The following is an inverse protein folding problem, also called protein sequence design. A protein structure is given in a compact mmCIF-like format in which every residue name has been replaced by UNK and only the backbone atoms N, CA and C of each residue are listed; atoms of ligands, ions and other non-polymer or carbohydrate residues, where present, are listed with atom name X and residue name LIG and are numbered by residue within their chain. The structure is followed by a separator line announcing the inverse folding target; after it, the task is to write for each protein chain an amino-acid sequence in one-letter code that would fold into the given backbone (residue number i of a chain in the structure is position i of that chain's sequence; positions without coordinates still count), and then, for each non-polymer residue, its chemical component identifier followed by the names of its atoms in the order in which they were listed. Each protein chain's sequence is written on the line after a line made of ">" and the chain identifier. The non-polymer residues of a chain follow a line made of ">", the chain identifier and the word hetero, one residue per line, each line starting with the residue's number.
data_IF_684319574306
#
_entry.id   IF_684319574306
#
_cell.length_a   1.000
_cell.length_b   1.000
_cell.length_c   1.000
_cell.angle_alpha   90.00
_cell.angle_beta   90.00
_cell.angle_gamma   90.00
#
_symmetry.space_group_name_H-M   'P 1'
#
loop_
_entity.id
_entity.type
_entity.pdbx_description
1 polymer ?
#
# COMPACT_ATOMS: atom_id res chain seq x y z
N UNK A 1 2.56 -22.09 39.47
CA UNK A 1 1.88 -21.40 37.80
C UNK A 1 1.96 -19.71 37.55
N UNK A 2 3.26 -19.51 37.29
CA UNK A 2 3.68 -18.17 37.00
C UNK A 2 3.79 -17.35 35.74
N UNK A 3 4.08 -18.32 34.91
CA UNK A 3 4.30 -17.90 33.24
C UNK A 3 3.02 -17.13 32.71
N UNK A 4 1.70 -17.64 33.27
CA UNK A 4 0.55 -16.83 32.75
C UNK A 4 0.04 -15.54 33.20
N UNK A 5 0.68 -15.68 34.13
CA UNK A 5 -0.05 -13.84 34.95
C UNK A 5 1.14 -12.82 34.67
N UNK A 6 2.37 -13.19 34.36
CA UNK A 6 3.14 -12.44 33.34
C UNK A 6 3.25 -12.01 32.25
N UNK A 7 2.88 -13.16 31.55
CA UNK A 7 2.09 -13.06 29.35
C UNK A 7 0.87 -12.21 29.65
N UNK A 8 0.33 -12.48 30.41
CA UNK A 8 -1.25 -11.62 30.58
C UNK A 8 -1.00 -10.27 30.98
N UNK A 9 -0.34 -9.47 31.56
CA UNK A 9 0.42 -8.35 31.65
C UNK A 9 1.19 -7.57 30.84
N UNK A 10 2.22 -8.42 29.84
CA UNK A 10 3.24 -8.16 29.13
C UNK A 10 2.05 -7.84 27.84
N UNK A 11 1.16 -8.86 27.28
CA UNK A 11 -0.12 -8.72 26.41
C UNK A 11 -0.89 -7.86 27.11
N UNK A 12 -1.25 -7.41 27.89
CA UNK A 12 -2.18 -6.06 28.19
C UNK A 12 -0.96 -4.84 28.12
N UNK A 13 -0.08 -4.75 28.41
CA UNK A 13 0.74 -3.53 28.17
C UNK A 13 0.95 -3.10 26.60
N UNK A 14 1.20 -4.26 25.67
CA UNK A 14 1.01 -4.68 24.66
C UNK A 14 0.02 -3.70 23.41
N UNK A 15 -0.99 -4.26 23.96
CA UNK A 15 -2.37 -3.82 23.43
C UNK A 15 -2.43 -2.63 23.83
N UNK A 16 -2.26 -2.04 25.14
CA UNK A 16 -2.26 -0.99 25.46
C UNK A 16 -1.82 0.17 24.95
N UNK A 17 -0.29 -0.56 24.10
CA UNK A 17 0.70 0.64 23.49
C UNK A 17 0.19 0.88 22.08
N UNK A 18 -0.23 -0.45 21.26
CA UNK A 18 -1.02 -0.24 20.21
C UNK A 18 -2.19 0.46 20.24
N UNK A 19 -3.12 0.59 21.30
CA UNK A 19 -4.29 1.40 21.43
C UNK A 19 -4.03 2.57 21.11
N UNK A 20 -3.03 3.29 22.46
CA UNK A 20 -2.97 4.55 22.49
C UNK A 20 -1.55 5.22 21.43
N UNK A 21 -0.71 5.00 21.02
CA UNK A 21 0.93 4.89 20.11
C UNK A 21 0.34 4.86 18.75
N UNK A 22 -0.35 3.66 18.25
CA UNK A 22 -0.56 3.47 16.69
C UNK A 22 -1.85 4.72 16.57
N UNK A 23 -3.03 4.83 17.59
CA UNK A 23 -3.75 5.54 16.53
C UNK A 23 -3.67 6.95 15.89
N UNK A 24 -2.62 7.54 16.96
CA UNK A 24 -2.37 8.74 16.11
C UNK A 24 -1.50 8.55 14.48
N UNK A 25 -1.17 7.17 14.05
CA UNK A 25 -1.53 6.81 12.75
C UNK A 25 -3.24 6.57 11.89
N UNK A 26 -3.75 5.94 12.90
CA UNK A 26 -4.70 5.96 12.07
C UNK A 26 -5.54 7.42 11.54
N UNK A 27 -5.12 8.30 11.63
CA UNK A 27 -5.14 9.67 11.70
C UNK A 27 -5.07 10.51 10.52
N UNK A 28 -4.37 8.94 9.50
CA UNK A 28 -4.27 9.43 7.95
C UNK A 28 -5.34 9.01 7.15
N UNK A 29 -6.32 8.54 7.80
CA UNK A 29 -7.74 8.17 7.21
C UNK A 29 -8.10 9.54 6.69
N UNK A 30 -8.15 10.70 7.34
CA UNK A 30 -8.69 11.88 6.74
C UNK A 30 -8.35 12.42 5.75
N UNK A 31 -9.38 12.92 4.66
CA UNK A 31 -9.30 13.01 3.32
C UNK A 31 -8.32 13.75 2.84
N UNK A 32 -7.95 14.72 3.64
CA UNK A 32 -7.72 16.06 3.31
C UNK A 32 -6.07 15.99 3.38
N UNK A 33 -5.13 14.71 3.36
CA UNK A 33 -3.85 14.58 2.66
C UNK A 33 -3.99 14.42 1.32
N UNK A 34 -2.84 15.59 0.91
CA UNK A 34 -2.81 15.01 -1.31
C UNK A 34 -1.66 14.78 -1.09
N UNK A 35 -0.76 14.71 -0.58
CA UNK A 35 0.79 14.29 -0.48
C UNK A 35 1.23 13.11 0.45
N UNK A 36 1.90 12.02 -0.64
CA UNK A 36 2.50 10.95 0.36
C UNK A 36 3.98 10.59 0.36
N UNK A 37 4.57 10.34 1.46
CA UNK A 37 6.06 9.90 1.40
C UNK A 37 5.60 8.02 1.04
N UNK A 38 6.72 7.79 0.09
CA UNK A 38 6.71 6.03 -0.34
C UNK A 38 6.72 4.87 1.11
N UNK A 39 7.29 5.25 2.10
CA UNK A 39 7.05 4.79 3.56
C UNK A 39 5.22 4.96 4.37
N UNK A 40 4.60 6.01 3.81
CA UNK A 40 3.68 6.32 4.40
C UNK A 40 2.24 5.20 3.26
N UNK A 41 2.20 4.93 2.32
CA UNK A 41 1.58 4.22 1.11
C UNK A 41 1.22 2.86 2.29
N UNK A 42 1.69 2.24 2.61
CA UNK A 42 0.57 1.36 4.60
C UNK A 42 -0.18 1.97 4.58
N UNK A 43 -0.50 2.84 5.03
CA UNK A 43 -1.51 3.85 5.71
C UNK A 43 -2.57 3.67 5.16
N UNK A 44 -2.69 4.44 3.36
CA UNK A 44 -3.79 4.21 2.67
C UNK A 44 -4.08 3.44 1.99
N UNK A 45 -3.28 2.39 1.65
CA UNK A 45 -4.16 1.08 0.61
C UNK A 45 -4.10 -0.14 2.19
N UNK A 46 -5.24 -0.28 2.55
CA UNK A 46 -5.80 -1.50 3.38
C UNK A 46 -6.77 -2.43 2.96
N UNK A 47 -6.35 -3.31 3.18
CA UNK A 47 -7.45 -5.03 2.36
C UNK A 47 -8.77 -4.61 2.18
N UNK A 48 -9.56 -4.37 1.18
CA UNK A 48 -10.66 -4.10 1.46
C UNK A 48 -11.29 -2.67 0.64
N UNK A 49 -9.92 -1.88 0.76
CA UNK A 49 -10.36 -0.45 0.12
C UNK A 49 -10.82 -0.52 -1.37
N UNK A 50 -11.65 0.39 -1.17
CA UNK A 50 -11.90 1.09 -2.76
C UNK A 50 -10.55 1.86 -3.69
N UNK A 51 -9.99 1.24 -4.70
CA UNK A 51 -8.97 2.25 -5.30
C UNK A 51 -9.61 2.38 -6.68
N UNK A 52 -9.31 3.38 -7.32
CA UNK A 52 -9.37 3.80 -9.00
C UNK A 52 -7.76 4.32 -9.53
N UNK A 53 -7.86 3.84 -10.47
CA UNK A 53 -6.90 4.02 -11.81
C UNK A 53 -6.59 5.40 -11.71
N UNK A 54 -5.57 6.21 -11.69
CA UNK A 54 -5.25 8.00 -12.16
C UNK A 54 -5.20 7.53 -14.19
N UNK A 55 -4.73 6.88 -14.72
CA UNK A 55 -5.42 6.91 -15.88
C UNK A 55 -6.46 6.53 -16.60
N UNK A 56 -7.26 7.08 -17.64
CA UNK A 56 -8.07 7.10 -18.17
C UNK A 56 -8.10 5.77 -19.38
N UNK A 57 -9.00 4.83 -19.61
CA UNK A 57 -10.26 4.97 -18.80
C UNK A 57 -10.42 4.57 -17.04
N UNK A 58 -11.12 5.26 -16.55
CA UNK A 58 -11.11 5.20 -14.76
C UNK A 58 -11.37 3.53 -14.79
N UNK A 59 -10.49 2.79 -13.96
CA UNK A 59 -11.41 1.45 -12.92
C UNK A 59 -11.01 1.13 -11.87
N UNK A 60 -12.47 0.77 -11.16
CA UNK A 60 -12.61 0.65 -9.75
C UNK A 60 -12.29 -0.45 -9.33
N UNK A 61 -10.95 -0.72 -8.35
CA UNK A 61 -10.97 -2.32 -7.51
C UNK A 61 -11.07 -2.37 -6.39
N UNK A 62 -10.94 -3.62 -5.54
CA UNK A 62 -11.13 -3.61 -4.16
C UNK A 62 -9.52 -4.37 -4.02
N UNK A 63 -8.95 -3.60 -2.94
CA UNK A 63 -7.55 -4.00 -2.43
C UNK A 63 -7.67 -5.55 -1.56
N UNK A 64 -6.98 -6.38 -2.44
CA UNK A 64 -6.99 -7.90 -1.75
C UNK A 64 -5.79 -7.77 -0.52
N UNK A 65 -4.61 -7.31 -1.04
CA UNK A 65 -3.61 -7.40 -0.38
C UNK A 65 -2.45 -6.28 -0.90
N UNK A 66 -1.42 -6.16 0.16
CA UNK A 66 -0.49 -5.00 -0.20
C UNK A 66 0.82 -5.57 0.42
N UNK A 67 2.39 -5.68 -0.15
CA UNK A 67 3.16 -6.18 0.24
C UNK A 67 4.45 -5.36 -0.55
N UNK A 68 5.26 -5.81 0.06
CA UNK A 68 6.64 -4.60 -0.20
C UNK A 68 6.94 -3.61 0.68
N UNK A 69 7.08 -2.02 -0.55
CA UNK A 69 7.39 -0.76 0.12
C UNK A 69 8.55 -0.90 1.38
N UNK A 70 9.51 -1.92 1.92
CA UNK A 70 10.40 -2.20 2.99
C UNK A 70 11.63 -1.62 2.60
N UNK A 71 12.49 -1.10 3.41
CA UNK A 71 13.62 -0.67 3.10
C UNK A 71 14.02 -2.12 2.79
N UNK A 72 15.51 -2.26 2.22
CA UNK A 72 16.19 -2.72 2.18
C UNK A 72 17.43 -3.49 3.36
N UNK A 73 17.14 -4.14 4.36
CA UNK A 73 18.17 -5.23 5.43
C UNK A 73 19.64 -4.94 4.77
N UNK A 74 19.94 -5.27 3.64
CA UNK A 74 21.58 -5.41 2.54
C UNK A 74 20.79 -5.47 1.58
N UNK A 75 21.73 -4.78 0.92
CA UNK A 75 21.12 -4.24 -0.88
C UNK A 75 21.08 -5.85 -1.81
N UNK A 76 20.31 -5.81 -2.38
CA UNK A 76 19.66 -6.96 -3.19
C UNK A 76 20.87 -7.32 -3.99
N UNK A 77 20.98 -8.60 -4.10
CA UNK A 77 21.97 -9.12 -4.82
C UNK A 77 21.73 -9.04 -6.34
N UNK A 78 23.02 -8.34 -6.87
CA UNK A 78 23.10 -7.68 -7.60
C UNK A 78 23.84 -8.93 -8.92
N UNK A 79 23.17 -9.25 -9.61
CA UNK A 79 23.20 -10.18 -10.89
C UNK A 79 23.56 -9.64 -12.18
N UNK A 80 23.44 -8.03 -11.82
CA UNK A 80 24.41 -7.44 -13.51
C UNK A 80 25.31 -8.15 -13.63
N UNK A 81 25.59 -7.58 -15.53
CA UNK A 81 26.44 -7.75 -15.98
C UNK A 81 27.01 -6.60 -16.55
N UNK A 82 28.03 -6.10 -15.19
CA UNK A 82 28.56 -4.41 -15.40
C UNK A 82 29.54 -4.44 -16.82
N UNK A 83 29.71 -5.19 -17.33
CA UNK A 83 30.56 -5.38 -18.63
C UNK A 83 29.69 -4.39 -19.89
N UNK A 84 28.56 -4.82 -19.44
CA UNK A 84 27.32 -4.23 -20.48
C UNK A 84 26.12 -3.43 -19.82
N UNK A 85 26.11 -3.23 -18.86
CA UNK A 85 25.09 -2.22 -18.26
C UNK A 85 25.41 -0.96 -17.77
N UNK A 86 24.97 0.31 -17.61
CA UNK A 86 25.66 1.39 -16.70
C UNK A 86 25.35 0.91 -15.13
N UNK A 87 26.54 1.87 -14.19
CA UNK A 87 26.11 1.48 -12.73
C UNK A 87 24.59 2.52 -12.47
N UNK A 88 23.81 1.74 -11.66
CA UNK A 88 22.80 2.33 -11.27
C UNK A 88 22.69 2.01 -9.35
N UNK A 89 22.52 3.40 -9.00
CA UNK A 89 22.22 3.15 -7.06
C UNK A 89 21.48 2.07 -7.22
N UNK A 90 21.65 1.02 -6.46
CA UNK A 90 20.48 0.15 -5.57
C UNK A 90 19.50 1.08 -4.96
N UNK A 91 18.25 0.23 -5.00
CA UNK A 91 17.39 0.50 -4.57
C UNK A 91 17.24 0.34 -3.00
N UNK A 92 16.95 1.72 -2.55
CA UNK A 92 16.80 1.68 -0.55
C UNK A 92 15.43 1.14 -0.39
N UNK A 93 14.65 0.60 -1.13
CA UNK A 93 13.24 0.22 -0.61
C UNK A 93 12.90 -1.17 -2.23
N UNK A 94 12.07 -1.99 -1.44
CA UNK A 94 11.82 -3.36 -2.16
C UNK A 94 10.05 -2.20 -3.12
N UNK A 95 10.01 -2.34 -4.23
CA UNK A 95 8.54 -2.05 -4.32
C UNK A 95 7.29 -2.55 -3.92
N UNK A 96 6.67 -1.21 -3.94
CA UNK A 96 5.10 -1.61 -3.29
C UNK A 96 4.09 -2.05 -4.52
N UNK A 97 3.60 -3.36 -3.90
CA UNK A 97 2.99 -4.15 -4.78
C UNK A 97 1.53 -4.13 -3.99
N UNK A 98 0.63 -3.62 -4.68
CA UNK A 98 -1.11 -3.97 -4.32
C UNK A 98 -1.88 -4.64 -5.19
N UNK A 99 -2.31 -5.95 -4.53
CA UNK A 99 -3.09 -6.54 -5.54
C UNK A 99 -4.45 -6.49 -5.15
N UNK A 100 -5.46 -6.26 -6.20
CA UNK A 100 -6.53 -6.23 -6.50
C UNK A 100 -7.07 -6.71 -7.04
N UNK A 101 -8.83 -6.70 -7.21
CA UNK A 101 -9.82 -7.67 -7.46
C UNK A 101 -11.16 -6.44 -8.29
N UNK A 102 -11.65 -6.97 -9.40
CA UNK A 102 -12.86 -6.47 -9.90
C UNK A 102 -13.77 -7.62 -9.72
N UNK A 103 -14.98 -7.48 -9.76
CA UNK A 103 -16.08 -8.08 -10.40
C UNK A 103 -16.23 -8.22 -12.15
N UNK A 104 -15.99 -9.33 -12.72
CA UNK A 104 -16.37 -9.04 -14.15
C UNK A 104 -17.09 -10.13 -14.52
N UNK A 105 -17.59 -9.81 -15.81
CA UNK A 105 -18.71 -11.28 -16.36
C UNK A 105 -18.08 -12.06 -17.41
N UNK A 106 -17.96 -13.28 -17.10
CA UNK A 106 -17.10 -13.72 -18.31
C UNK A 106 -18.16 -14.46 -19.79
N UNK A 107 -19.22 -13.91 -19.81
CA UNK A 107 -20.47 -14.32 -20.67
C UNK A 107 -21.34 -15.34 -20.19
N UNK A 108 -20.82 -16.09 -19.07
CA UNK A 108 -21.55 -17.34 -18.14
C UNK A 108 -21.66 -16.69 -16.37
N UNK A 109 -20.71 -15.89 -15.96
CA UNK A 109 -21.11 -16.05 -14.75
C UNK A 109 -20.08 -14.56 -14.56
N UNK A 110 -20.84 -14.31 -12.99
CA UNK A 110 -19.56 -13.09 -12.38
C UNK A 110 -18.40 -13.73 -11.51
N UNK A 111 -17.14 -13.36 -11.44
CA UNK A 111 -16.18 -13.89 -11.03
C UNK A 111 -15.26 -13.02 -10.56
N UNK A 112 -14.34 -12.87 -9.59
CA UNK A 112 -13.56 -11.46 -8.88
C UNK A 112 -11.80 -11.93 -10.49
N UNK A 113 -11.62 -10.70 -10.50
CA UNK A 113 -10.42 -10.76 -11.82
C UNK A 113 -9.43 -10.27 -11.21
N UNK A 114 -8.29 -10.68 -10.96
CA UNK A 114 -7.19 -9.91 -9.93
C UNK A 114 -6.41 -9.36 -10.96
N UNK A 115 -5.77 -8.07 -10.29
CA UNK A 115 -4.67 -7.53 -11.02
C UNK A 115 -3.57 -7.06 -10.06
N UNK A 116 -1.97 -6.89 -10.37
CA UNK A 116 -1.36 -6.06 -9.22
C UNK A 116 -0.74 -5.18 -10.39
N UNK A 117 -0.92 -4.16 -9.32
CA UNK A 117 -0.01 -2.46 -9.06
C UNK A 117 1.32 -2.42 -8.69
N UNK A 118 2.02 -1.90 -9.28
CA UNK A 118 3.63 -1.77 -8.45
C UNK A 118 3.62 -0.38 -8.61
N UNK A 119 4.31 0.31 -7.13
CA UNK A 119 4.64 1.67 -6.82
C UNK A 119 6.42 1.39 -6.82
N UNK A 120 6.94 2.47 -7.73
CA UNK A 120 8.36 2.11 -7.24
C UNK A 120 8.78 3.31 -6.28
N UNK A 121 9.98 2.93 -5.44
CA UNK A 121 10.41 3.64 -4.59
C UNK A 121 10.24 4.82 -5.13
N UNK A 122 10.43 6.02 -4.50
CA UNK A 122 10.24 7.45 -4.88
C UNK A 122 10.54 8.28 -3.35
N UNK A 123 11.61 9.33 -3.78
CA UNK A 123 12.20 10.30 -3.00
C UNK A 123 11.19 11.35 -2.27
N UNK A 124 10.89 11.45 -0.87
CA UNK A 124 10.05 12.52 -1.06
C UNK A 124 8.42 12.41 -0.80
N UNK A 125 7.90 13.26 -1.02
CA UNK A 125 6.24 13.32 -1.22
C UNK A 125 5.79 13.44 -2.48
N UNK A 126 4.82 12.40 -3.09
CA UNK A 126 4.41 12.46 -4.45
C UNK A 126 2.82 12.97 -3.98
N UNK A 127 2.26 13.66 -4.86
CA UNK A 127 0.45 13.50 -4.95
C UNK A 127 -0.48 11.96 -4.98
N UNK A 128 -1.24 11.71 -4.53
CA UNK A 128 -2.04 10.82 -4.06
C UNK A 128 -2.34 10.70 -5.70
N UNK A 129 -3.54 11.19 -6.27
CA UNK A 129 -3.58 11.52 -7.42
C UNK A 129 -2.89 10.88 -8.32
N UNK A 130 -1.36 10.77 -8.49
CA UNK A 130 -0.67 10.92 -9.76
C UNK A 130 -0.02 9.34 -9.75
N UNK A 131 -0.45 8.18 -8.32
CA UNK A 131 0.21 7.04 -8.36
C UNK A 131 -0.55 6.70 -9.28
N UNK A 132 -0.05 5.12 -9.69
CA UNK A 132 -0.77 4.78 -10.94
C UNK A 132 -2.30 4.24 -10.58
N UNK A 133 -2.51 3.82 -9.39
CA UNK A 133 -3.65 3.03 -8.50
C UNK A 133 -3.75 4.18 -6.82
N UNK A 134 -5.05 4.49 -6.88
CA UNK A 134 -5.36 5.44 -5.44
C UNK A 134 -6.41 5.13 -4.38
N UNK A 135 -6.82 5.42 -3.73
CA UNK A 135 -7.93 4.71 -3.07
C UNK A 135 -8.77 6.22 -3.33
N UNK A 136 -9.94 5.41 -3.65
CA UNK A 136 -11.47 6.32 -4.13
C UNK A 136 -11.76 7.68 -2.98
N UNK A 137 -11.37 7.44 -1.96
CA UNK A 137 -11.83 8.65 -0.95
C UNK A 137 -10.95 9.70 -1.50
N UNK A 138 -9.66 9.80 -1.94
CA UNK A 138 -8.67 10.95 -2.30
C UNK A 138 -9.62 11.65 -3.81
N UNK A 139 -10.20 10.84 -4.36
CA UNK A 139 -10.68 11.78 -5.93
C UNK A 139 -11.30 12.73 -5.76
N UNK A 140 -11.12 13.56 -6.36
CA UNK A 140 -11.68 14.89 -6.38
C UNK A 140 -12.86 15.11 -7.63
N UNK A 141 -13.01 14.43 -8.18
CA UNK A 141 -13.29 13.93 -10.04
C UNK A 141 -14.93 14.09 -9.69
N UNK A 142 -15.38 15.44 -9.71
CA UNK A 142 -16.98 15.06 -10.20
C UNK A 142 -18.54 14.73 -10.41
N UNK A 143 -17.14 13.79 -11.90
CA UNK A 143 -17.92 12.27 -12.11
C UNK A 143 -18.13 11.19 -11.46
N UNK A 144 -17.12 11.15 -10.24
CA UNK A 144 -17.28 9.66 -9.48
C UNK A 144 -18.17 10.26 -8.68
N UNK A 145 -19.37 9.55 -8.34
CA UNK A 145 -20.46 9.70 -7.23
C UNK A 145 -20.29 8.92 -6.24
N UNK A 146 -20.34 9.24 -5.14
CA UNK A 146 -20.15 8.94 -3.44
C UNK A 146 -21.25 8.27 -3.03
#
# INVERSE_FOLDING_TARGET
>A
MYGTEQAYKELSCLIQFMDNDLNTLKNFENSSISQIYFSDLWYIFQPGEEVITSQKPLKAFRVLHVTGGRPYLSPPEDNRNYTTQPYRVPEKFSDFVITCYQIDFDGTKFGPVTFSFTIQGYNGSQEIMTLPIYPLKFANDPTIQK
#
